data_IF_551583991000
#
_entry.id   IF_551583991000
#
_cell.length_a   1.000
_cell.length_b   1.000
_cell.length_c   1.000
_cell.angle_alpha   90.00
_cell.angle_beta   90.00
_cell.angle_gamma   90.00
#
_symmetry.space_group_name_H-M   'P 1'
#
loop_
_entity.id
_entity.type
_entity.pdbx_description
1 polymer ?
#
# COMPACT_ATOMS: atom_id res chain seq x y z
N UNK A 1 7.33 32.10 -9.65
CA UNK A 1 7.38 30.88 -8.50
C UNK A 1 6.90 29.88 -8.70
N UNK A 2 7.23 28.21 -8.67
CA UNK A 2 7.11 27.33 -8.48
C UNK A 2 6.36 27.26 -6.85
N UNK A 3 5.28 26.82 -7.20
CA UNK A 3 4.59 27.05 -5.78
C UNK A 3 4.21 25.58 -4.52
N UNK A 4 5.05 25.72 -4.28
CA UNK A 4 5.37 24.76 -3.03
C UNK A 4 4.52 23.24 -2.95
N UNK A 5 3.09 23.97 -2.96
CA UNK A 5 2.39 22.74 -2.95
C UNK A 5 2.64 21.44 -4.25
N UNK A 6 3.10 22.93 -5.74
CA UNK A 6 3.41 21.14 -6.89
C UNK A 6 4.97 20.70 -6.25
N UNK A 7 5.72 20.87 -5.54
CA UNK A 7 6.39 20.37 -4.93
C UNK A 7 6.30 18.83 -3.98
N UNK A 8 5.19 19.24 -3.01
CA UNK A 8 5.06 18.27 -2.24
C UNK A 8 4.08 16.92 -3.50
N UNK A 9 3.24 17.72 -4.12
CA UNK A 9 1.81 16.49 -5.46
C UNK A 9 3.42 15.65 -5.90
N UNK A 10 4.65 16.03 -6.44
CA UNK A 10 5.66 15.87 -6.91
C UNK A 10 6.12 14.57 -6.26
N UNK A 11 6.79 14.96 -4.89
CA UNK A 11 7.04 14.15 -3.92
C UNK A 11 6.48 12.94 -3.43
N UNK A 12 4.86 13.46 -3.32
CA UNK A 12 3.93 12.20 -2.81
C UNK A 12 3.81 11.19 -4.51
N UNK A 13 3.97 11.48 -5.87
CA UNK A 13 3.79 11.07 -6.89
C UNK A 13 5.07 9.90 -6.94
N UNK A 14 6.83 10.59 -6.50
CA UNK A 14 7.51 9.37 -6.53
C UNK A 14 7.37 8.69 -5.14
N UNK A 15 7.05 9.23 -4.09
CA UNK A 15 7.43 7.92 -2.90
C UNK A 15 6.11 7.04 -3.55
N UNK A 16 4.63 7.17 -4.22
CA UNK A 16 3.54 6.19 -4.21
C UNK A 16 4.16 5.09 -5.15
N UNK A 17 5.22 5.51 -6.14
CA UNK A 17 5.68 4.69 -7.36
C UNK A 17 6.71 3.65 -7.40
N UNK A 18 7.31 4.22 -6.07
CA UNK A 18 8.63 2.90 -5.52
C UNK A 18 7.71 2.21 -4.58
N UNK A 19 6.76 2.43 -3.76
CA UNK A 19 6.19 1.37 -2.57
C UNK A 19 5.58 0.63 -3.78
N UNK A 20 4.66 0.54 -4.86
CA UNK A 20 4.28 -0.85 -5.47
C UNK A 20 5.31 -1.85 -5.82
N UNK A 21 6.33 -1.43 -6.15
CA UNK A 21 7.56 -2.06 -6.86
C UNK A 21 7.49 -3.05 -5.00
N UNK A 22 8.00 -2.16 -4.53
CA UNK A 22 8.87 -2.72 -3.36
C UNK A 22 7.92 -3.82 -2.21
N UNK A 23 6.46 -3.35 -1.82
CA UNK A 23 5.12 -3.99 -1.62
C UNK A 23 5.27 -5.33 -2.36
N UNK A 24 4.73 -5.43 -3.92
CA UNK A 24 4.77 -6.63 -4.32
C UNK A 24 6.50 -7.57 -3.96
N UNK A 25 7.09 -7.01 -4.17
CA UNK A 25 8.66 -8.05 -3.99
C UNK A 25 8.39 -8.69 -2.40
N UNK A 26 7.61 -7.83 -1.51
CA UNK A 26 7.55 -8.21 -0.39
C UNK A 26 6.65 -9.08 0.35
N UNK A 27 5.47 -9.46 -0.93
CA UNK A 27 4.80 -9.94 0.02
C UNK A 27 4.81 -11.19 -1.20
N UNK A 28 5.69 -11.39 -2.37
CA UNK A 28 6.06 -12.83 -2.77
C UNK A 28 7.40 -13.19 -2.19
N UNK A 29 8.10 -12.89 -1.63
CA UNK A 29 9.44 -13.04 -1.07
C UNK A 29 9.32 -14.30 0.04
N UNK A 30 10.60 -15.34 -0.45
CA UNK A 30 10.72 -16.29 0.68
C UNK A 30 9.12 -17.62 0.10
N UNK A 31 8.48 -17.33 -0.92
CA UNK A 31 7.38 -18.16 -0.93
C UNK A 31 7.72 -19.31 -1.62
N UNK A 32 8.69 -19.61 -2.90
CA UNK A 32 9.19 -20.63 -3.75
C UNK A 32 8.07 -21.23 -4.79
N UNK A 33 7.55 -21.76 -4.75
CA UNK A 33 6.92 -22.70 -5.21
C UNK A 33 5.36 -21.61 -4.98
N UNK A 34 4.71 -20.99 -4.36
CA UNK A 34 3.84 -20.55 -4.07
C UNK A 34 4.02 -19.34 -4.96
N UNK A 35 4.96 -18.54 -5.09
CA UNK A 35 5.06 -17.23 -5.64
C UNK A 35 3.96 -16.76 -6.69
N UNK A 36 3.89 -17.67 -7.50
CA UNK A 36 2.59 -17.22 -8.55
C UNK A 36 1.60 -17.39 -7.74
N UNK A 37 0.96 -18.27 -7.35
CA UNK A 37 -0.17 -18.08 -6.72
C UNK A 37 -0.61 -16.93 -5.82
N UNK A 38 0.53 -16.44 -4.79
CA UNK A 38 0.50 -15.31 -4.03
C UNK A 38 0.47 -13.83 -4.70
N UNK A 39 1.37 -13.97 -6.09
CA UNK A 39 1.25 -13.02 -7.09
C UNK A 39 0.23 -12.84 -7.33
N UNK A 40 -0.79 -14.09 -8.00
CA UNK A 40 -2.04 -13.73 -8.44
C UNK A 40 -3.34 -13.35 -7.45
N UNK A 41 -2.89 -14.10 -6.14
CA UNK A 41 -4.43 -13.44 -5.14
C UNK A 41 -3.69 -11.52 -4.63
N UNK A 42 -2.47 -11.36 -4.66
CA UNK A 42 -1.91 -9.79 -4.49
C UNK A 42 -3.12 -8.68 -5.75
N UNK A 43 -2.63 -8.97 -6.83
CA UNK A 43 -3.00 -8.38 -8.11
C UNK A 43 -4.87 -8.31 -8.06
N UNK A 44 -5.40 -9.49 -7.12
CA UNK A 44 -6.76 -9.66 -7.21
C UNK A 44 -7.16 -8.59 -6.30
N UNK A 45 -6.28 -8.49 -4.99
CA UNK A 45 -6.62 -7.49 -3.36
C UNK A 45 -6.28 -6.17 -3.72
N UNK A 46 -5.81 -5.54 -5.36
CA UNK A 46 -5.57 -3.98 -5.74
C UNK A 46 -7.27 -3.52 -6.10
N UNK A 47 -8.25 -4.69 -6.21
CA UNK A 47 -9.59 -4.25 -5.98
C UNK A 47 -10.04 -3.56 -4.56
N UNK A 48 -9.09 -3.67 -3.59
CA UNK A 48 -9.47 -2.69 -2.36
C UNK A 48 -8.39 -1.25 -2.46
N UNK A 49 -8.35 -0.94 -3.93
CA UNK A 49 -8.49 0.56 -4.15
C UNK A 49 -9.88 1.38 -4.79
N UNK A 50 -10.81 0.52 -5.04
CA UNK A 50 -11.90 1.00 -4.89
C UNK A 50 -13.02 0.91 -3.25
N UNK A 51 -12.58 0.57 -3.06
CA UNK A 51 -13.05 0.30 -1.27
C UNK A 51 -12.00 1.43 -0.25
N UNK A 52 -11.01 1.70 -0.54
CA UNK A 52 -10.84 2.78 0.57
C UNK A 52 -11.48 4.62 0.13
N UNK A 53 -11.02 4.61 -1.57
CA UNK A 53 -12.10 6.26 -1.52
C UNK A 53 -13.73 6.00 -1.17
N UNK A 54 -14.16 4.51 -1.53
CA UNK A 54 -15.76 4.69 -0.51
C UNK A 54 -16.15 5.16 0.54
N UNK A 55 -15.08 4.77 1.72
CA UNK A 55 -15.13 4.90 2.90
C UNK A 55 -14.76 6.30 3.07
N UNK A 56 -14.05 6.88 2.75
CA UNK A 56 -13.05 8.05 2.62
C UNK A 56 -14.08 9.45 1.71
N UNK A 57 -14.64 8.89 1.28
CA UNK A 57 -15.89 9.46 0.58
C UNK A 57 -16.95 10.00 1.68
N UNK A 58 -17.68 8.58 2.15
CA UNK A 58 -18.58 8.47 3.23
C UNK A 58 -17.83 9.17 4.58
N UNK A 59 -16.75 9.42 5.00
CA UNK A 59 -16.21 10.19 6.26
C UNK A 59 -15.54 11.52 5.56
N UNK A 60 -15.49 12.14 4.32
CA UNK A 60 -15.87 13.35 4.08
C UNK A 60 -17.20 14.04 4.22
N UNK A 61 -18.36 13.18 3.60
CA UNK A 61 -19.77 13.55 3.76
C UNK A 61 -20.52 13.51 4.88
N UNK A 62 -19.62 12.78 5.89
CA UNK A 62 -19.85 12.81 7.54
C UNK A 62 -19.60 13.89 8.35
N UNK A 63 -18.15 13.98 8.13
CA UNK A 63 -17.26 14.31 9.18
C UNK A 63 -16.51 15.88 8.63
N UNK A 64 -16.55 15.85 6.97
CA UNK A 64 -15.61 16.79 6.35
C UNK A 64 -14.97 16.74 5.50
N UNK A 65 -14.30 17.31 4.97
CA UNK A 65 -13.16 16.95 3.57
C UNK A 65 -11.61 16.77 4.59
N UNK A 66 -11.74 17.75 5.11
CA UNK A 66 -10.24 17.64 5.99
C UNK A 66 -10.09 16.39 6.88
N UNK A 67 -11.16 16.13 7.50
CA UNK A 67 -10.87 14.98 8.57
C UNK A 67 -11.47 13.74 7.37
N UNK A 68 -11.61 13.70 6.70
CA UNK A 68 -11.54 12.37 5.39
C UNK A 68 -9.91 11.99 5.69
N UNK A 69 -8.89 12.68 4.97
CA UNK A 69 -7.47 12.58 5.04
C UNK A 69 -6.94 11.34 6.43
N UNK A 70 -7.61 11.45 7.29
CA UNK A 70 -7.22 10.36 8.49
C UNK A 70 -7.47 9.18 8.05
N UNK A 71 -8.21 8.74 7.14
CA UNK A 71 -8.16 7.46 6.37
C UNK A 71 -7.01 6.96 5.73
N UNK A 72 -7.17 8.27 5.00
CA UNK A 72 -5.56 8.02 4.16
C UNK A 72 -4.36 7.94 4.93
N UNK A 73 -4.20 8.50 5.44
CA UNK A 73 -3.30 8.42 6.97
C UNK A 73 -3.28 7.56 7.49
N UNK A 74 -3.92 6.64 7.94
CA UNK A 74 -4.54 5.25 8.61
C UNK A 74 -3.82 4.23 7.98
N UNK A 75 -4.26 4.39 6.49
CA UNK A 75 -3.93 3.50 5.83
C UNK A 75 -2.41 3.56 5.32
N UNK A 76 -1.60 4.42 5.58
CA UNK A 76 -0.04 4.44 4.83
C UNK A 76 0.73 4.26 6.44
N UNK A 77 0.04 4.71 7.50
CA UNK A 77 0.33 3.50 8.95
C UNK A 77 0.43 2.32 8.93
N UNK A 78 -0.45 1.84 8.05
CA UNK A 78 -0.80 0.10 8.15
C UNK A 78 0.29 -0.07 7.22
N UNK A 79 0.50 0.56 5.78
CA UNK A 79 1.57 0.38 4.82
C UNK A 79 3.34 0.28 5.51
N UNK A 80 3.47 0.92 6.26
CA UNK A 80 4.59 1.18 7.06
C UNK A 80 5.08 -0.07 8.23
N UNK A 81 3.79 -0.02 8.60
CA UNK A 81 3.46 -1.40 9.84
C UNK A 81 4.06 -2.65 8.78
N UNK A 82 3.39 -3.16 8.19
CA UNK A 82 3.52 -3.99 6.83
C UNK A 82 4.90 -4.07 6.48
N UNK A 83 5.77 -2.71 5.74
CA UNK A 83 7.04 -3.02 5.23
C UNK A 83 8.19 -3.28 6.44
N UNK A 84 7.81 -3.15 7.73
CA UNK A 84 8.65 -2.89 9.08
C UNK A 84 8.65 -4.40 9.79
N UNK A 85 7.24 -4.80 9.91
CA UNK A 85 7.18 -5.72 10.72
C UNK A 85 6.24 -7.07 10.00
N UNK A 86 5.39 -7.07 9.36
CA UNK A 86 4.25 -7.35 8.87
C UNK A 86 4.75 -8.70 7.80
N UNK A 87 6.05 -7.69 6.89
CA UNK A 87 6.39 -8.63 5.87
C UNK A 87 7.63 -9.70 6.32
N UNK A 88 7.89 -9.91 7.23
CA UNK A 88 8.68 -10.88 7.41
C UNK A 88 8.62 -11.67 7.33
N UNK A 89 9.59 -12.67 6.63
CA UNK A 89 9.31 -14.21 6.40
C UNK A 89 9.07 -14.97 7.76
N UNK A 90 8.11 -15.76 7.81
CA UNK A 90 7.84 -16.54 8.62
C UNK A 90 8.32 -17.69 9.04
N UNK A 91 8.70 -18.50 7.41
CA UNK A 91 9.08 -19.78 7.28
C UNK A 91 10.34 -20.05 6.37
N UNK A 92 11.57 -19.94 7.13
CA UNK A 92 12.75 -19.57 6.47
C UNK A 92 13.33 -21.36 5.63
N UNK A 93 12.64 -22.29 5.59
CA UNK A 93 13.09 -23.83 5.51
C UNK A 93 12.39 -23.89 4.66
N UNK A 94 11.63 -22.71 3.85
CA UNK A 94 11.15 -23.08 2.15
C UNK A 94 12.49 -22.89 1.29
N UNK A 95 12.55 -24.18 0.08
CA UNK A 95 13.54 -24.16 -0.58
C UNK A 95 13.01 -23.16 -1.79
N UNK A 96 13.33 -22.40 -2.16
CA UNK A 96 13.47 -21.38 -3.08
C UNK A 96 14.08 -21.91 -4.63
N UNK A 97 13.87 -22.69 -5.06
CA UNK A 97 14.60 -22.87 -6.10
C UNK A 97 14.97 -21.46 -7.37
#
# INVERSE_FOLDING_TARGET
QIPINVLFIILTGLSTSIMWGSIFNLAVEGLGKYTEAASGIFMVMVSGGGIVPLIQGYVADSFGYLSSYWVMFACVAYMLWYALVGSKNVNKDIPTE
#
